data_IF_982269034362
#
_entry.id   IF_982269034362
#
_cell.length_a   1.000
_cell.length_b   1.000
_cell.length_c   1.000
_cell.angle_alpha   90.00
_cell.angle_beta   90.00
_cell.angle_gamma   90.00
#
_symmetry.space_group_name_H-M   'P 1'
#
loop_
_entity.id
_entity.type
_entity.pdbx_description
1 polymer ?
2 non-polymer ?
3 non-polymer ?
4 water ?
#
# COMPACT_ATOMS: atom_id res chain seq x y z
N UNK A 5 3.33 3.56 24.45
CA UNK A 5 4.71 4.07 24.09
C UNK A 5 5.76 2.95 23.98
N UNK A 6 5.98 2.22 25.07
CA UNK A 6 6.79 0.99 25.03
C UNK A 6 6.05 -0.04 24.18
N UNK A 7 4.73 -0.09 24.39
CA UNK A 7 3.81 -0.89 23.61
C UNK A 7 3.89 -0.48 22.13
N UNK A 8 3.81 0.84 21.91
CA UNK A 8 3.88 1.47 20.59
C UNK A 8 5.18 1.16 19.83
N UNK A 9 6.34 1.34 20.47
CA UNK A 9 7.63 1.00 19.85
C UNK A 9 7.79 -0.47 19.44
N UNK A 10 7.30 -1.37 20.28
CA UNK A 10 7.31 -2.81 20.00
C UNK A 10 6.40 -3.14 18.83
N UNK A 11 5.20 -2.57 18.83
CA UNK A 11 4.24 -2.80 17.78
C UNK A 11 4.73 -2.21 16.46
N UNK A 12 5.41 -1.06 16.56
CA UNK A 12 6.08 -0.45 15.38
C UNK A 12 7.11 -1.41 14.76
N UNK A 13 8.05 -1.92 15.56
CA UNK A 13 9.04 -2.87 15.08
C UNK A 13 8.42 -4.16 14.51
N UNK A 14 7.37 -4.66 15.17
CA UNK A 14 6.63 -5.81 14.69
C UNK A 14 6.13 -5.64 13.28
N UNK A 15 5.61 -4.45 12.98
CA UNK A 15 5.10 -4.16 11.64
C UNK A 15 6.24 -4.10 10.61
N UNK A 16 7.35 -3.49 11.02
CA UNK A 16 8.54 -3.39 10.21
C UNK A 16 9.07 -4.77 9.86
N UNK A 17 9.07 -5.67 10.84
CA UNK A 17 9.50 -7.07 10.65
C UNK A 17 8.52 -7.84 9.78
N UNK A 18 7.23 -7.62 9.99
CA UNK A 18 6.20 -8.38 9.23
C UNK A 18 6.08 -8.06 7.75
N UNK A 19 6.46 -6.84 7.37
CA UNK A 19 6.35 -6.37 6.00
C UNK A 19 7.65 -6.55 5.22
N UNK A 20 7.58 -6.57 3.90
CA UNK A 20 8.79 -6.67 3.08
C UNK A 20 8.77 -5.73 1.89
N UNK A 21 7.70 -4.95 1.77
CA UNK A 21 7.61 -3.89 0.77
C UNK A 21 7.06 -2.65 1.43
N UNK A 22 7.64 -1.52 1.05
CA UNK A 22 7.34 -0.26 1.69
C UNK A 22 7.19 0.77 0.60
N UNK A 23 6.52 1.87 0.92
CA UNK A 23 6.46 2.98 -0.03
C UNK A 23 7.47 4.03 0.40
N UNK A 24 8.47 4.22 -0.46
CA UNK A 24 9.52 5.24 -0.27
C UNK A 24 9.05 6.54 -0.92
N UNK A 25 9.01 7.63 -0.14
CA UNK A 25 8.73 8.95 -0.71
C UNK A 25 10.03 9.80 -0.69
N UNK A 26 10.37 10.37 -1.83
CA UNK A 26 11.61 11.16 -1.96
C UNK A 26 11.28 12.54 -2.51
N UNK A 27 12.17 13.52 -2.30
CA UNK A 27 12.05 14.78 -3.03
C UNK A 27 12.23 14.54 -4.53
N UNK A 28 11.24 14.93 -5.31
CA UNK A 28 11.32 14.80 -6.77
C UNK A 28 12.29 15.83 -7.39
N UNK A 29 13.23 15.32 -8.17
CA UNK A 29 14.12 16.17 -8.96
C UNK A 29 13.43 16.65 -10.20
N UNK A 30 12.73 15.76 -10.90
CA UNK A 30 11.98 16.10 -12.13
C UNK A 30 10.90 17.13 -11.91
N UNK A 31 10.14 17.00 -10.82
CA UNK A 31 9.07 17.91 -10.45
C UNK A 31 9.31 18.48 -9.06
N UNK A 32 10.29 19.39 -8.90
CA UNK A 32 10.62 19.93 -7.58
C UNK A 32 9.41 20.47 -6.84
N UNK A 33 9.35 20.19 -5.56
CA UNK A 33 8.17 20.55 -4.76
C UNK A 33 7.10 19.48 -4.69
N UNK A 34 7.25 18.39 -5.45
CA UNK A 34 6.33 17.25 -5.32
C UNK A 34 7.08 16.01 -4.85
N UNK A 35 6.69 15.48 -3.66
CA UNK A 35 7.33 14.25 -3.20
C UNK A 35 6.79 13.10 -4.05
N UNK A 36 7.65 12.15 -4.41
CA UNK A 36 7.25 11.00 -5.23
C UNK A 36 7.34 9.72 -4.43
N UNK A 37 6.32 8.87 -4.54
CA UNK A 37 6.36 7.58 -3.92
C UNK A 37 6.74 6.50 -4.92
N UNK A 38 7.48 5.52 -4.44
CA UNK A 38 7.83 4.33 -5.23
C UNK A 38 7.82 3.14 -4.29
N UNK A 39 7.53 1.96 -4.81
CA UNK A 39 7.50 0.75 -3.98
C UNK A 39 8.89 0.14 -3.99
N UNK A 40 9.43 -0.11 -2.80
CA UNK A 40 10.70 -0.83 -2.67
C UNK A 40 10.58 -2.03 -1.74
N UNK A 41 11.17 -3.18 -2.14
CA UNK A 41 11.40 -4.27 -1.20
C UNK A 41 12.47 -3.90 -0.18
N UNK A 42 12.37 -4.49 1.01
CA UNK A 42 13.37 -4.24 2.01
C UNK A 42 13.50 -5.42 3.01
N UNK A 43 14.68 -5.55 3.61
CA UNK A 43 14.81 -6.35 4.83
C UNK A 43 15.54 -5.49 5.86
N UNK A 44 15.83 -6.02 7.04
CA UNK A 44 16.51 -5.22 8.06
C UNK A 44 17.98 -5.63 8.19
N UNK A 45 18.85 -4.66 8.52
CA UNK A 45 20.29 -4.97 8.73
C UNK A 45 20.61 -5.42 10.15
N UNK A 46 21.90 -5.57 10.47
CA UNK A 46 22.34 -6.05 11.79
C UNK A 46 21.88 -5.11 12.93
N UNK A 47 21.73 -3.83 12.61
CA UNK A 47 21.26 -2.84 13.56
C UNK A 47 19.72 -2.68 13.53
N UNK A 48 19.03 -3.44 12.69
CA UNK A 48 17.57 -3.41 12.70
C UNK A 48 17.01 -2.26 11.85
N UNK A 49 17.84 -1.72 10.96
CA UNK A 49 17.39 -0.66 10.00
C UNK A 49 17.01 -1.20 8.63
N UNK A 50 16.10 -0.49 7.91
CA UNK A 50 15.82 -0.91 6.55
C UNK A 50 16.99 -0.81 5.55
N UNK A 51 17.19 -1.91 4.83
CA UNK A 51 18.21 -2.06 3.80
C UNK A 51 17.51 -2.31 2.46
N UNK A 52 17.86 -1.50 1.48
CA UNK A 52 17.22 -1.56 0.16
C UNK A 52 18.31 -1.69 -0.92
N UNK A 53 17.91 -2.11 -2.10
CA UNK A 53 18.87 -2.31 -3.18
C UNK A 53 18.27 -1.66 -4.40
N UNK A 54 18.89 -0.57 -4.83
CA UNK A 54 18.26 0.29 -5.84
C UNK A 54 19.19 0.60 -7.03
N UNK A 55 18.60 0.68 -8.21
CA UNK A 55 19.32 0.85 -9.47
C UNK A 55 19.89 2.25 -9.59
N UNK A 56 21.12 2.36 -10.06
CA UNK A 56 21.76 3.64 -10.35
C UNK A 56 20.97 4.56 -11.29
N UNK A 57 20.14 3.98 -12.16
CA UNK A 57 19.29 4.75 -13.10
C UNK A 57 17.85 5.00 -12.67
N UNK A 58 17.42 4.37 -11.59
CA UNK A 58 16.07 4.59 -11.08
C UNK A 58 15.95 6.02 -10.59
N UNK A 59 14.78 6.62 -10.82
CA UNK A 59 14.51 7.97 -10.35
C UNK A 59 14.65 8.19 -8.84
N UNK A 60 14.16 7.24 -8.03
CA UNK A 60 14.27 7.42 -6.58
C UNK A 60 15.74 7.46 -6.14
N UNK A 61 16.61 6.79 -6.90
CA UNK A 61 18.07 6.83 -6.63
C UNK A 61 18.67 8.21 -6.90
N UNK A 62 18.35 8.77 -8.05
CA UNK A 62 18.75 10.17 -8.37
C UNK A 62 18.18 11.14 -7.35
N UNK A 63 16.93 10.90 -6.93
CA UNK A 63 16.31 11.73 -5.88
C UNK A 63 17.06 11.70 -4.53
N UNK A 64 17.38 10.50 -4.08
CA UNK A 64 18.16 10.33 -2.84
C UNK A 64 19.58 10.85 -2.93
N UNK A 65 20.19 10.73 -4.12
CA UNK A 65 21.51 11.35 -4.39
C UNK A 65 21.48 12.88 -4.23
N UNK A 66 20.43 13.52 -4.73
CA UNK A 66 20.31 14.96 -4.62
C UNK A 66 19.84 15.40 -3.22
N UNK A 67 19.03 14.56 -2.56
CA UNK A 67 18.61 14.84 -1.17
C UNK A 67 18.27 13.52 -0.45
N UNK A 68 19.09 13.07 0.54
CA UNK A 68 18.85 11.75 1.13
C UNK A 68 17.70 11.68 2.14
N UNK A 69 17.04 12.82 2.39
CA UNK A 69 15.97 12.84 3.39
C UNK A 69 14.69 12.27 2.75
N UNK A 70 14.08 11.29 3.39
CA UNK A 70 13.02 10.53 2.78
C UNK A 70 12.07 9.97 3.81
N UNK A 71 10.99 9.39 3.30
CA UNK A 71 9.98 8.77 4.14
C UNK A 71 9.85 7.33 3.68
N UNK A 72 9.64 6.41 4.62
CA UNK A 72 9.29 5.04 4.26
C UNK A 72 8.00 4.65 4.98
N UNK A 73 6.99 4.23 4.22
CA UNK A 73 5.69 3.87 4.80
C UNK A 73 5.46 2.38 4.72
N UNK A 74 5.17 1.77 5.88
CA UNK A 74 4.82 0.36 5.94
C UNK A 74 3.45 0.18 6.62
N UNK A 75 2.69 -0.78 6.12
CA UNK A 75 1.37 -1.01 6.65
C UNK A 75 0.90 -2.41 6.34
N UNK A 76 0.07 -2.92 7.23
CA UNK A 76 -0.44 -4.29 7.15
C UNK A 76 -0.94 -4.64 5.74
N UNK A 77 -0.52 -5.81 5.27
CA UNK A 77 -0.74 -6.22 3.88
C UNK A 77 -2.19 -6.61 3.55
N UNK A 78 -2.68 -6.13 2.41
CA UNK A 78 -4.03 -6.46 1.90
C UNK A 78 -5.20 -5.99 2.75
N UNK A 79 -4.97 -4.95 3.54
CA UNK A 79 -5.99 -4.45 4.45
C UNK A 79 -7.05 -3.77 3.61
N UNK A 80 -8.30 -4.18 3.80
CA UNK A 80 -9.42 -3.55 3.10
C UNK A 80 -9.92 -2.27 3.77
N UNK A 81 -9.87 -2.23 5.10
CA UNK A 81 -10.04 -1.00 5.84
C UNK A 81 -8.65 -0.58 6.32
N UNK A 82 -8.04 0.29 5.53
CA UNK A 82 -6.62 0.64 5.65
C UNK A 82 -6.33 1.47 6.88
N UNK A 83 -7.38 2.07 7.43
CA UNK A 83 -7.25 2.86 8.66
C UNK A 83 -7.66 2.08 9.90
N UNK A 84 -7.84 0.76 9.74
CA UNK A 84 -8.18 -0.16 10.84
C UNK A 84 -7.00 -1.06 11.20
N UNK A 85 -5.82 -0.75 10.63
CA UNK A 85 -4.60 -1.54 10.88
C UNK A 85 -3.52 -0.56 11.35
N UNK A 86 -2.44 -1.06 11.92
CA UNK A 86 -1.32 -0.18 12.24
C UNK A 86 -0.63 0.26 10.95
N UNK A 87 -0.08 1.47 10.97
CA UNK A 87 0.83 1.94 9.89
C UNK A 87 2.00 2.61 10.57
N UNK A 88 3.14 2.55 9.89
CA UNK A 88 4.37 3.15 10.38
C UNK A 88 4.99 3.98 9.26
N UNK A 89 5.23 5.25 9.56
CA UNK A 89 6.02 6.13 8.72
C UNK A 89 7.36 6.37 9.38
N UNK A 90 8.41 5.98 8.66
CA UNK A 90 9.79 6.25 9.06
C UNK A 90 10.28 7.47 8.30
N UNK A 91 10.77 8.47 9.03
CA UNK A 91 11.54 9.59 8.43
C UNK A 91 12.99 9.21 8.58
N UNK A 92 13.75 9.28 7.47
CA UNK A 92 15.10 8.71 7.46
C UNK A 92 16.01 9.49 6.52
N UNK A 93 17.32 9.27 6.66
CA UNK A 93 18.33 9.74 5.70
C UNK A 93 18.93 8.54 4.99
N UNK A 94 18.77 8.43 3.68
CA UNK A 94 19.31 7.27 2.99
C UNK A 94 20.82 7.43 2.79
N UNK A 95 21.57 6.35 3.00
CA UNK A 95 23.02 6.40 2.83
C UNK A 95 23.43 5.19 2.03
N UNK A 96 24.15 5.39 0.92
CA UNK A 96 24.70 4.29 0.15
C UNK A 96 25.85 3.67 0.95
N UNK A 97 25.84 2.35 1.06
CA UNK A 97 26.82 1.60 1.87
C UNK A 97 28.19 1.71 1.24
N UNK A 98 29.21 1.82 2.08
CA UNK A 98 30.60 1.80 1.61
C UNK A 98 30.96 0.39 1.12
N UNK A 99 32.00 0.30 0.30
CA UNK A 99 32.49 -0.99 -0.20
C UNK A 99 32.70 -2.05 0.90
N UNK A 100 33.17 -1.62 2.08
CA UNK A 100 33.42 -2.51 3.21
C UNK A 100 32.15 -3.10 3.79
N UNK A 101 31.02 -2.41 3.60
CA UNK A 101 29.73 -2.87 4.14
C UNK A 101 28.91 -3.78 3.19
N UNK A 102 29.30 -3.79 1.90
CA UNK A 102 28.49 -4.41 0.85
C UNK A 102 28.31 -5.92 0.98
N UNK A 103 29.40 -6.61 1.35
CA UNK A 103 29.38 -8.08 1.43
C UNK A 103 28.37 -8.61 2.45
N UNK A 104 28.39 -8.06 3.66
CA UNK A 104 27.40 -8.44 4.68
C UNK A 104 25.97 -8.06 4.29
N UNK A 105 25.80 -6.95 3.58
CA UNK A 105 24.48 -6.48 3.12
C UNK A 105 23.91 -7.47 2.10
N UNK A 106 24.71 -7.76 1.05
CA UNK A 106 24.37 -8.72 0.01
C UNK A 106 24.03 -10.10 0.58
N UNK A 107 24.88 -10.62 1.45
CA UNK A 107 24.64 -11.93 2.04
C UNK A 107 23.26 -12.05 2.73
N UNK A 108 22.85 -11.04 3.48
CA UNK A 108 21.54 -11.06 4.17
C UNK A 108 20.37 -10.76 3.23
N UNK A 109 20.50 -9.66 2.47
CA UNK A 109 19.47 -9.26 1.51
C UNK A 109 19.20 -10.36 0.47
N UNK A 110 20.25 -10.94 -0.09
CA UNK A 110 20.04 -12.06 -1.05
C UNK A 110 19.38 -13.31 -0.48
N UNK A 111 19.48 -13.51 0.84
CA UNK A 111 18.71 -14.58 1.49
C UNK A 111 17.23 -14.26 1.46
N UNK A 112 16.90 -12.98 1.72
CA UNK A 112 15.53 -12.50 1.65
C UNK A 112 14.96 -12.45 0.22
N UNK A 113 15.78 -12.03 -0.74
CA UNK A 113 15.34 -11.85 -2.12
C UNK A 113 16.27 -12.60 -3.09
N UNK A 114 16.17 -13.92 -3.14
CA UNK A 114 17.06 -14.73 -3.95
C UNK A 114 17.11 -14.31 -5.42
N UNK A 115 15.99 -13.86 -5.97
CA UNK A 115 15.88 -13.61 -7.39
C UNK A 115 16.73 -12.41 -7.85
N UNK A 116 17.41 -11.79 -6.90
CA UNK A 116 18.05 -10.52 -7.12
C UNK A 116 19.53 -10.78 -7.21
N UNK A 117 19.92 -12.00 -6.89
CA UNK A 117 21.31 -12.25 -6.58
C UNK A 117 22.22 -11.45 -7.50
N UNK A 118 23.34 -10.99 -6.96
CA UNK A 118 24.33 -10.23 -7.71
C UNK A 118 23.80 -9.24 -8.74
N UNK A 119 22.64 -8.65 -8.46
CA UNK A 119 22.23 -7.46 -9.20
C UNK A 119 23.14 -6.25 -8.98
N UNK A 120 23.82 -6.18 -7.83
CA UNK A 120 24.90 -5.21 -7.61
C UNK A 120 26.17 -5.58 -8.44
N UNK A 121 26.35 -4.86 -9.54
CA UNK A 121 27.48 -4.98 -10.49
C UNK A 121 27.56 -6.19 -11.44
N UNK A 122 26.43 -6.85 -11.64
CA UNK A 122 26.12 -7.43 -12.95
C UNK A 122 25.10 -6.45 -13.55
N UNK A 123 24.22 -5.96 -12.69
CA UNK A 123 23.30 -4.90 -13.04
C UNK A 123 23.61 -3.62 -12.28
N UNK A 124 22.75 -2.64 -12.51
CA UNK A 124 22.85 -1.28 -12.02
C UNK A 124 22.81 -1.02 -10.49
N UNK A 125 22.83 -2.04 -9.62
CA UNK A 125 22.27 -1.83 -8.26
C UNK A 125 23.28 -1.62 -7.13
N UNK A 126 22.89 -0.78 -6.15
CA UNK A 126 23.67 -0.56 -4.94
C UNK A 126 22.79 -0.60 -3.70
N UNK A 127 23.39 -1.08 -2.61
CA UNK A 127 22.73 -1.16 -1.34
C UNK A 127 22.74 0.17 -0.62
N UNK A 128 21.57 0.54 -0.10
CA UNK A 128 21.42 1.74 0.73
C UNK A 128 20.73 1.37 2.04
N UNK A 129 21.13 2.04 3.12
CA UNK A 129 20.50 1.86 4.44
C UNK A 129 19.70 3.14 4.74
N UNK A 130 18.51 2.98 5.32
CA UNK A 130 17.72 4.11 5.80
C UNK A 130 18.04 4.36 7.29
N UNK A 131 18.79 5.43 7.53
CA UNK A 131 19.18 5.84 8.89
C UNK A 131 18.02 6.58 9.52
N UNK A 132 17.37 5.98 10.53
CA UNK A 132 16.21 6.59 11.18
C UNK A 132 16.46 7.96 11.83
N UNK A 133 15.53 8.87 11.57
CA UNK A 133 15.49 10.21 12.18
C UNK A 133 14.30 10.27 13.16
N UNK A 134 13.17 9.71 12.74
CA UNK A 134 11.94 9.80 13.55
C UNK A 134 10.95 8.76 13.06
N UNK A 135 10.08 8.25 13.94
CA UNK A 135 9.00 7.35 13.52
C UNK A 135 7.62 7.88 13.89
N UNK A 136 6.64 7.74 13.00
CA UNK A 136 5.24 8.06 13.38
C UNK A 136 4.42 6.77 13.29
N UNK A 137 3.99 6.24 14.43
CA UNK A 137 3.25 4.97 14.40
C UNK A 137 1.78 5.28 14.67
N UNK A 138 0.89 4.73 13.87
CA UNK A 138 -0.54 4.82 14.17
C UNK A 138 -1.10 3.40 14.37
N UNK A 139 -1.71 3.18 15.53
CA UNK A 139 -2.23 1.85 15.87
C UNK A 139 -3.59 1.64 15.23
N UNK A 140 -4.06 0.38 15.25
CA UNK A 140 -5.34 -0.02 14.65
C UNK A 140 -6.56 0.75 15.14
N UNK A 141 -6.51 1.20 16.40
CA UNK A 141 -7.57 2.01 17.02
C UNK A 141 -7.38 3.48 16.76
N UNK A 142 -6.25 3.84 16.15
CA UNK A 142 -6.08 5.20 15.70
C UNK A 142 -5.26 6.07 16.63
N UNK A 143 -4.66 5.49 17.66
CA UNK A 143 -3.73 6.27 18.52
C UNK A 143 -2.40 6.58 17.78
N UNK A 144 -1.98 7.84 17.83
CA UNK A 144 -0.75 8.30 17.18
C UNK A 144 0.41 8.40 18.17
N UNK A 145 1.53 7.76 17.86
CA UNK A 145 2.76 7.83 18.66
C UNK A 145 3.95 8.28 17.81
N UNK A 146 4.54 9.41 18.17
CA UNK A 146 5.80 9.83 17.61
C UNK A 146 6.94 9.22 18.41
N UNK A 147 7.90 8.60 17.74
CA UNK A 147 8.95 7.88 18.47
C UNK A 147 10.34 8.32 18.00
N UNK A 148 11.27 8.43 18.95
CA UNK A 148 12.67 8.79 18.61
C UNK A 148 13.29 7.81 17.64
N UNK A 149 14.29 8.28 16.91
CA UNK A 149 15.01 7.48 15.94
C UNK A 149 15.40 6.09 16.45
N UNK A 150 15.93 6.04 17.67
CA UNK A 150 16.45 4.79 18.25
C UNK A 150 15.45 3.96 19.04
N UNK A 151 14.23 4.47 19.20
CA UNK A 151 13.20 3.77 19.95
C UNK A 151 12.70 2.47 19.28
N UNK A 152 12.68 2.46 17.94
CA UNK A 152 12.07 1.34 17.18
C UNK A 152 13.05 0.21 16.79
N UNK A 153 14.21 0.51 16.18
CA UNK A 153 15.03 -0.64 15.74
C UNK A 153 15.63 -1.43 16.93
N UNK A 154 15.68 -2.75 16.80
CA UNK A 154 16.45 -3.64 17.69
C UNK A 154 17.53 -4.37 16.87
N UNK A 155 18.76 -4.25 17.33
CA UNK A 155 19.91 -4.92 16.72
C UNK A 155 19.71 -6.44 16.65
N UNK A 156 20.33 -7.07 15.67
CA UNK A 156 20.23 -8.52 15.50
C UNK A 156 21.62 -9.10 15.67
N UNK A 157 21.91 -9.73 16.83
CA UNK A 157 23.25 -10.29 17.08
C UNK A 157 23.60 -11.50 16.21
N UNK A 158 22.63 -12.01 15.46
CA UNK A 158 22.84 -13.17 14.62
C UNK A 158 23.25 -12.80 13.21
N UNK A 159 23.07 -11.53 12.84
CA UNK A 159 23.14 -11.14 11.43
C UNK A 159 24.48 -11.48 10.79
N UNK A 160 24.44 -12.15 9.64
CA UNK A 160 25.66 -12.64 8.99
C UNK A 160 25.88 -14.13 9.21
N UNK A 161 27.11 -14.49 9.57
CA UNK A 161 27.56 -15.88 9.58
C UNK A 161 26.91 -16.80 10.63
N UNK A 162 26.58 -16.27 11.81
CA UNK A 162 25.84 -17.08 12.79
C UNK A 162 24.47 -17.42 12.21
N UNK A 163 23.74 -16.39 11.81
CA UNK A 163 22.46 -16.52 11.16
C UNK A 163 22.49 -17.40 9.91
N UNK A 164 23.46 -17.16 9.03
CA UNK A 164 23.57 -17.90 7.76
C UNK A 164 23.66 -19.40 8.05
N UNK A 165 24.44 -19.75 9.05
CA UNK A 165 24.58 -21.15 9.47
C UNK A 165 23.32 -21.76 10.07
N UNK A 166 22.69 -21.05 11.01
CA UNK A 166 21.42 -21.52 11.59
C UNK A 166 20.36 -21.72 10.51
N UNK A 167 20.29 -20.78 9.57
CA UNK A 167 19.29 -20.83 8.49
C UNK A 167 19.57 -21.96 7.50
N UNK A 168 20.82 -22.08 7.08
CA UNK A 168 21.22 -23.12 6.14
C UNK A 168 20.94 -24.51 6.72
N UNK A 169 21.24 -24.68 8.01
CA UNK A 169 21.01 -25.96 8.71
C UNK A 169 19.55 -26.29 8.96
N UNK A 170 18.72 -25.28 9.28
CA UNK A 170 17.27 -25.51 9.40
C UNK A 170 16.67 -25.94 8.07
N UNK A 171 17.12 -25.32 6.99
CA UNK A 171 16.59 -25.61 5.66
C UNK A 171 16.99 -26.99 5.09
N UNK A 172 18.22 -27.41 5.38
CA UNK A 172 18.71 -28.73 4.96
C UNK A 172 18.23 -29.89 5.83
N UNK A 173 18.29 -29.69 7.14
CA UNK A 173 18.02 -30.75 8.10
C UNK A 173 16.54 -30.82 8.54
N UNK A 174 15.82 -29.70 8.53
CA UNK A 174 14.53 -29.65 9.23
C UNK A 174 13.33 -29.14 8.42
N UNK A 175 13.30 -29.55 7.16
CA UNK A 175 12.18 -29.29 6.29
C UNK A 175 10.83 -29.66 6.96
N UNK A 176 10.83 -30.71 7.77
CA UNK A 176 9.61 -31.18 8.42
C UNK A 176 9.12 -30.15 9.45
N UNK A 177 10.03 -29.60 10.27
CA UNK A 177 9.68 -28.58 11.26
C UNK A 177 9.12 -27.32 10.60
N UNK A 178 9.66 -26.99 9.43
CA UNK A 178 9.29 -25.80 8.64
C UNK A 178 7.88 -25.94 8.10
N UNK A 179 7.55 -27.10 7.54
CA UNK A 179 6.21 -27.36 7.02
C UNK A 179 5.19 -27.24 8.16
N UNK A 180 5.60 -27.65 9.33
CA UNK A 180 4.76 -27.57 10.49
C UNK A 180 4.52 -26.12 10.93
N UNK A 181 5.57 -25.29 10.96
CA UNK A 181 5.41 -23.83 11.23
C UNK A 181 4.34 -23.23 10.32
N UNK A 182 4.45 -23.54 9.03
CA UNK A 182 3.48 -23.13 8.00
C UNK A 182 2.05 -23.53 8.37
N UNK A 183 1.83 -24.83 8.62
CA UNK A 183 0.53 -25.34 9.07
C UNK A 183 0.02 -24.59 10.31
N UNK A 184 0.89 -24.51 11.32
CA UNK A 184 0.55 -23.92 12.61
C UNK A 184 0.11 -22.45 12.49
N UNK A 185 0.62 -21.76 11.46
CA UNK A 185 0.56 -20.30 11.37
C UNK A 185 -0.55 -19.68 10.55
N UNK A 186 -0.62 -20.02 9.27
CA UNK A 186 -1.21 -19.07 8.33
C UNK A 186 -1.89 -19.76 7.19
N UNK A 187 -1.14 -20.28 6.21
CA UNK A 187 0.08 -19.70 5.62
C UNK A 187 0.19 -20.50 4.32
N UNK A 188 0.51 -19.84 3.19
CA UNK A 188 0.44 -20.51 1.87
C UNK A 188 1.22 -21.83 1.87
N UNK A 189 0.74 -22.83 1.13
CA UNK A 189 1.31 -24.18 1.20
C UNK A 189 1.64 -24.88 -0.13
N UNK A 190 1.73 -24.12 -1.22
CA UNK A 190 2.03 -24.69 -2.55
C UNK A 190 3.49 -25.10 -2.71
N UNK A 191 4.40 -24.19 -2.34
CA UNK A 191 5.78 -24.51 -1.94
C UNK A 191 5.64 -24.60 -0.40
N UNK A 192 6.41 -25.40 0.35
CA UNK A 192 7.87 -25.58 0.34
C UNK A 192 8.53 -24.24 0.80
N UNK A 193 8.45 -24.00 2.12
CA UNK A 193 8.97 -22.78 2.72
C UNK A 193 10.47 -22.93 3.01
N UNK A 194 11.21 -21.82 2.97
CA UNK A 194 12.62 -21.81 3.35
C UNK A 194 12.79 -20.74 4.41
N UNK A 195 13.70 -20.95 5.37
CA UNK A 195 14.06 -19.87 6.30
C UNK A 195 14.86 -18.84 5.53
N UNK A 196 14.46 -17.57 5.70
CA UNK A 196 15.18 -16.45 5.09
C UNK A 196 16.20 -15.86 6.07
N UNK A 197 15.78 -15.68 7.32
CA UNK A 197 16.62 -15.09 8.35
C UNK A 197 16.02 -15.25 9.74
N UNK A 198 16.83 -14.96 10.74
CA UNK A 198 16.41 -15.10 12.14
C UNK A 198 16.88 -13.89 12.89
N UNK A 199 16.05 -13.39 13.80
CA UNK A 199 16.41 -12.30 14.69
C UNK A 199 16.11 -12.72 16.12
N UNK A 200 16.34 -11.85 17.09
CA UNK A 200 16.12 -12.21 18.50
C UNK A 200 14.65 -12.43 18.83
N UNK A 201 13.74 -11.82 18.07
CA UNK A 201 12.31 -11.87 18.38
C UNK A 201 11.52 -12.89 17.56
N UNK A 202 12.12 -13.38 16.49
CA UNK A 202 11.39 -14.25 15.57
C UNK A 202 12.23 -14.55 14.36
N UNK A 203 11.57 -15.04 13.32
CA UNK A 203 12.26 -15.47 12.12
C UNK A 203 11.36 -15.29 10.88
N UNK A 204 12.00 -15.21 9.71
CA UNK A 204 11.30 -15.03 8.45
C UNK A 204 11.28 -16.32 7.64
N UNK A 205 10.11 -16.62 7.05
CA UNK A 205 9.98 -17.67 6.07
C UNK A 205 9.70 -17.04 4.74
N UNK A 206 10.38 -17.52 3.71
CA UNK A 206 10.01 -17.19 2.32
C UNK A 206 9.12 -18.28 1.74
N UNK A 207 8.00 -17.86 1.15
CA UNK A 207 7.07 -18.74 0.42
C UNK A 207 6.39 -18.06 -0.79
N UNK A 208 6.64 -18.43 -2.03
CA UNK A 208 7.95 -18.45 -2.61
C UNK A 208 8.21 -17.00 -3.07
N UNK A 209 7.20 -16.10 -2.99
CA UNK A 209 7.39 -14.65 -3.34
C UNK A 209 7.02 -13.39 -2.47
N UNK A 210 6.51 -13.41 -1.23
CA UNK A 210 6.36 -14.49 -0.33
C UNK A 210 7.22 -14.37 0.92
N UNK A 211 7.24 -13.26 1.67
CA UNK A 211 7.93 -13.26 3.00
C UNK A 211 7.04 -13.07 4.25
N UNK A 212 7.33 -13.82 5.32
CA UNK A 212 6.43 -13.92 6.45
C UNK A 212 7.22 -14.00 7.74
N UNK A 213 6.90 -13.11 8.68
CA UNK A 213 7.57 -13.12 9.97
C UNK A 213 6.75 -13.85 11.05
N UNK A 214 7.42 -14.70 11.81
CA UNK A 214 6.79 -15.40 12.92
C UNK A 214 7.57 -15.20 14.21
N UNK A 215 6.87 -14.86 15.30
CA UNK A 215 7.48 -14.60 16.61
C UNK A 215 7.84 -15.85 17.40
N UNK A 216 8.94 -15.75 18.15
CA UNK A 216 9.30 -16.72 19.20
C UNK A 216 8.45 -16.44 20.42
N UNK A 217 8.22 -17.47 21.30
CA UNK A 217 7.45 -17.21 22.54
C UNK A 217 8.06 -16.11 23.40
N UNK A 218 9.39 -16.02 23.39
CA UNK A 218 10.07 -14.94 24.07
C UNK A 218 11.37 -14.70 23.32
N UNK A 219 11.93 -13.51 23.45
CA UNK A 219 13.16 -13.16 22.73
C UNK A 219 14.25 -14.18 23.01
N UNK A 220 15.05 -14.46 21.99
CA UNK A 220 16.14 -15.41 22.12
C UNK A 220 17.44 -14.68 21.84
N UNK A 221 18.27 -14.55 22.87
CA UNK A 221 19.51 -13.78 22.77
C UNK A 221 20.70 -14.51 22.18
N UNK A 222 20.65 -15.84 22.16
CA UNK A 222 21.74 -16.67 21.65
C UNK A 222 21.21 -17.85 20.80
N UNK A 223 22.09 -18.56 20.06
CA UNK A 223 21.67 -19.66 19.19
C UNK A 223 21.07 -20.86 19.90
N UNK A 224 21.39 -21.00 21.19
CA UNK A 224 20.88 -22.09 22.02
C UNK A 224 19.45 -21.80 22.34
N UNK A 225 19.17 -20.53 22.62
CA UNK A 225 17.81 -20.08 22.86
C UNK A 225 16.96 -20.17 21.59
N UNK A 226 17.51 -19.82 20.42
CA UNK A 226 16.71 -19.99 19.21
C UNK A 226 16.41 -21.47 18.90
N UNK A 227 17.40 -22.38 19.03
CA UNK A 227 17.13 -23.84 18.86
C UNK A 227 15.98 -24.26 19.75
N UNK A 228 16.02 -23.88 21.03
CA UNK A 228 14.94 -24.21 21.95
C UNK A 228 13.55 -23.76 21.47
N UNK A 229 13.42 -22.47 21.16
CA UNK A 229 12.16 -21.93 20.64
C UNK A 229 11.70 -22.67 19.39
N UNK A 230 12.63 -22.96 18.48
CA UNK A 230 12.31 -23.69 17.24
C UNK A 230 11.96 -25.17 17.46
N UNK A 231 12.48 -25.77 18.52
CA UNK A 231 12.10 -27.16 18.87
C UNK A 231 10.68 -27.16 19.41
N UNK A 232 10.40 -26.23 20.32
CA UNK A 232 9.07 -26.04 20.89
C UNK A 232 7.99 -25.77 19.83
N UNK A 233 8.26 -24.88 18.89
CA UNK A 233 7.33 -24.68 17.77
C UNK A 233 7.14 -25.92 16.90
N UNK A 234 8.20 -26.71 16.72
CA UNK A 234 8.14 -27.99 15.98
C UNK A 234 7.25 -29.05 16.64
N UNK A 235 7.26 -29.09 17.97
CA UNK A 235 6.45 -30.03 18.74
C UNK A 235 5.10 -29.44 19.16
N UNK A 236 4.94 -28.14 18.94
CA UNK A 236 3.72 -27.43 19.33
C UNK A 236 2.52 -27.87 18.50
N UNK A 237 1.41 -28.09 19.19
CA UNK A 237 0.15 -28.42 18.53
C UNK A 237 -0.60 -27.15 18.10
N UNK A 238 -0.38 -26.07 18.85
CA UNK A 238 -0.96 -24.74 18.54
C UNK A 238 0.13 -23.69 18.73
N UNK A 239 0.03 -22.55 18.05
CA UNK A 239 1.00 -21.46 18.26
C UNK A 239 0.93 -20.91 19.70
N UNK A 240 2.09 -20.89 20.41
CA UNK A 240 2.09 -20.42 21.81
C UNK A 240 1.97 -18.91 21.99
N UNK A 241 1.45 -18.51 23.16
CA UNK A 241 1.40 -17.10 23.60
C UNK A 241 2.81 -16.49 23.76
N UNK A 242 2.97 -15.23 23.33
CA UNK A 242 4.27 -14.56 23.36
C UNK A 242 4.53 -13.84 24.70
N UNK B 1 -3.32 9.77 -31.70
CA UNK B 1 -3.58 11.10 -31.07
C UNK B 1 -2.59 11.58 -29.99
N UNK B 2 -1.40 11.00 -29.80
CA UNK B 2 -0.91 9.68 -30.24
C UNK B 2 -1.65 8.54 -29.52
N UNK B 3 -1.89 7.46 -30.25
CA UNK B 3 -2.87 6.45 -29.85
C UNK B 3 -2.47 5.74 -28.56
N UNK B 4 -1.17 5.51 -28.40
CA UNK B 4 -0.62 4.93 -27.19
C UNK B 4 -0.95 5.81 -26.00
N UNK B 5 -0.75 7.12 -26.17
CA UNK B 5 -0.95 7.99 -25.03
C UNK B 5 -2.46 8.18 -24.72
N UNK B 6 -3.33 8.19 -25.74
CA UNK B 6 -4.77 8.14 -25.41
C UNK B 6 -5.17 6.86 -24.69
N UNK B 7 -4.65 5.71 -25.15
CA UNK B 7 -4.86 4.45 -24.45
C UNK B 7 -4.36 4.54 -23.00
N UNK B 8 -3.17 5.12 -22.81
CA UNK B 8 -2.54 5.26 -21.49
C UNK B 8 -3.38 6.08 -20.47
N UNK B 9 -4.02 7.13 -20.97
CA UNK B 9 -4.84 8.02 -20.16
C UNK B 9 -6.09 7.31 -19.64
N UNK B 10 -6.68 6.48 -20.50
CA UNK B 10 -7.86 5.65 -20.19
C UNK B 10 -7.42 4.55 -19.22
N UNK B 11 -6.26 3.96 -19.45
CA UNK B 11 -5.74 2.94 -18.58
C UNK B 11 -5.48 3.52 -17.18
N UNK B 12 -5.03 4.78 -17.14
CA UNK B 12 -4.70 5.46 -15.89
C UNK B 12 -5.95 5.69 -15.09
N UNK B 13 -6.97 6.20 -15.75
CA UNK B 13 -8.26 6.43 -15.15
C UNK B 13 -8.89 5.13 -14.67
N UNK B 14 -8.81 4.07 -15.46
CA UNK B 14 -9.32 2.76 -15.03
C UNK B 14 -8.66 2.29 -13.73
N UNK B 15 -7.34 2.45 -13.62
CA UNK B 15 -6.62 2.12 -12.40
C UNK B 15 -7.14 2.99 -11.22
N UNK B 16 -7.29 4.29 -11.46
CA UNK B 16 -7.86 5.20 -10.46
C UNK B 16 -9.26 4.78 -9.98
N UNK B 17 -10.07 4.32 -10.91
CA UNK B 17 -11.42 3.83 -10.60
C UNK B 17 -11.39 2.49 -9.88
N UNK B 18 -10.47 1.63 -10.28
CA UNK B 18 -10.39 0.28 -9.72
C UNK B 18 -9.85 0.25 -8.29
N UNK B 19 -9.13 1.30 -7.86
CA UNK B 19 -8.68 1.37 -6.46
C UNK B 19 -9.54 2.34 -5.63
N UNK B 20 -9.40 2.23 -4.32
CA UNK B 20 -10.09 3.11 -3.37
C UNK B 20 -9.16 3.44 -2.21
N UNK B 21 -7.90 3.00 -2.31
CA UNK B 21 -6.84 3.20 -1.33
C UNK B 21 -5.60 3.73 -2.01
N UNK B 22 -4.93 4.71 -1.44
CA UNK B 22 -3.73 5.29 -2.06
C UNK B 22 -2.68 5.62 -1.00
N UNK B 23 -1.45 5.85 -1.43
CA UNK B 23 -0.45 6.37 -0.50
C UNK B 23 -0.24 7.82 -0.85
N UNK B 24 -0.53 8.69 0.10
CA UNK B 24 -0.38 10.11 -0.07
C UNK B 24 1.06 10.49 0.39
N UNK B 25 1.81 11.25 -0.43
CA UNK B 25 3.09 11.82 0.00
C UNK B 25 2.97 13.36 0.11
N UNK B 26 3.36 13.92 1.25
CA UNK B 26 3.13 15.34 1.58
C UNK B 26 4.46 15.88 2.14
N UNK B 27 4.57 17.20 2.29
CA UNK B 27 5.78 17.78 2.89
C UNK B 27 5.54 17.80 4.37
N UNK B 28 6.42 17.19 5.16
CA UNK B 28 6.26 17.29 6.62
C UNK B 28 6.41 18.72 7.09
N UNK B 29 5.34 19.18 7.76
CA UNK B 29 5.36 20.44 8.48
C UNK B 29 6.07 20.33 9.83
N UNK B 30 5.81 19.24 10.54
CA UNK B 30 6.45 19.04 11.84
C UNK B 30 7.94 18.81 11.68
N UNK B 31 8.34 18.11 10.62
CA UNK B 31 9.74 17.89 10.31
C UNK B 31 10.11 18.50 8.95
N UNK B 32 10.34 19.82 8.91
CA UNK B 32 10.77 20.45 7.65
C UNK B 32 11.93 19.74 6.95
N UNK B 33 11.81 19.58 5.63
CA UNK B 33 12.86 18.92 4.84
C UNK B 33 12.61 17.44 4.62
N UNK B 34 11.58 16.89 5.27
CA UNK B 34 11.23 15.50 5.07
C UNK B 34 9.87 15.35 4.38
N UNK B 35 9.79 14.47 3.37
CA UNK B 35 8.48 14.07 2.82
C UNK B 35 7.84 13.15 3.86
N UNK B 36 6.54 12.86 3.68
CA UNK B 36 5.83 12.08 4.66
C UNK B 36 4.80 11.24 3.92
N UNK B 37 4.90 9.92 4.09
CA UNK B 37 3.93 8.99 3.51
C UNK B 37 2.83 8.62 4.51
N UNK B 38 1.58 8.65 4.01
CA UNK B 38 0.38 8.21 4.72
C UNK B 38 -0.57 7.47 3.79
N UNK B 39 -1.52 6.76 4.38
CA UNK B 39 -2.51 6.01 3.61
C UNK B 39 -3.83 6.78 3.65
N UNK B 40 -4.51 6.89 2.52
CA UNK B 40 -5.85 7.49 2.52
C UNK B 40 -6.78 6.69 1.62
N UNK B 41 -8.02 6.46 2.11
CA UNK B 41 -9.05 5.99 1.18
C UNK B 41 -9.58 7.17 0.33
N UNK B 42 -10.12 6.86 -0.85
CA UNK B 42 -10.70 7.89 -1.70
C UNK B 42 -11.83 7.38 -2.60
N UNK B 43 -12.65 8.31 -3.08
CA UNK B 43 -13.48 8.10 -4.24
C UNK B 43 -13.33 9.33 -5.14
N UNK B 44 -13.99 9.33 -6.28
CA UNK B 44 -13.84 10.46 -7.19
C UNK B 44 -15.08 11.33 -7.05
N UNK B 45 -14.88 12.64 -7.18
CA UNK B 45 -16.00 13.59 -7.18
C UNK B 45 -16.64 13.70 -8.58
N UNK B 46 -17.62 14.60 -8.74
CA UNK B 46 -18.28 14.90 -10.04
C UNK B 46 -17.36 15.18 -11.25
N UNK B 47 -16.20 15.78 -11.01
CA UNK B 47 -15.23 16.04 -12.11
C UNK B 47 -14.22 14.91 -12.27
N UNK B 48 -14.34 13.84 -11.49
CA UNK B 48 -13.46 12.68 -11.64
C UNK B 48 -12.15 12.84 -10.91
N UNK B 49 -12.12 13.74 -9.91
CA UNK B 49 -10.91 13.99 -9.12
C UNK B 49 -11.04 13.29 -7.77
N UNK B 50 -9.88 12.84 -7.18
CA UNK B 50 -9.89 12.23 -5.86
C UNK B 50 -10.40 13.13 -4.76
N UNK B 51 -11.27 12.55 -3.94
CA UNK B 51 -11.92 13.23 -2.84
C UNK B 51 -11.60 12.46 -1.56
N UNK B 52 -11.07 13.15 -0.56
CA UNK B 52 -10.65 12.50 0.69
C UNK B 52 -11.34 13.16 1.90
N UNK B 53 -11.44 12.41 2.99
CA UNK B 53 -12.01 12.94 4.22
C UNK B 53 -10.96 12.74 5.30
N UNK B 54 -10.34 13.83 5.74
CA UNK B 54 -9.16 13.72 6.59
C UNK B 54 -9.31 14.53 7.89
N UNK B 55 -8.69 13.99 8.93
CA UNK B 55 -8.86 14.45 10.31
C UNK B 55 -7.99 15.67 10.60
N UNK B 56 -8.49 16.61 11.40
CA UNK B 56 -7.77 17.86 11.67
C UNK B 56 -6.45 17.66 12.42
N UNK B 57 -6.30 16.49 13.03
CA UNK B 57 -5.11 16.24 13.82
C UNK B 57 -4.12 15.33 13.09
N UNK B 58 -4.51 14.84 11.92
CA UNK B 58 -3.66 13.99 11.08
C UNK B 58 -2.45 14.75 10.57
N UNK B 59 -1.27 14.13 10.59
CA UNK B 59 -0.09 14.73 9.97
C UNK B 59 -0.38 15.21 8.54
N UNK B 60 -0.95 14.36 7.69
CA UNK B 60 -1.16 14.78 6.30
C UNK B 60 -2.04 16.02 6.15
N UNK B 61 -2.91 16.26 7.13
CA UNK B 61 -3.81 17.42 7.10
C UNK B 61 -3.02 18.69 7.44
N UNK B 62 -2.22 18.63 8.52
CA UNK B 62 -1.30 19.71 8.85
C UNK B 62 -0.38 20.02 7.68
N UNK B 63 0.10 18.98 6.99
CA UNK B 63 1.03 19.14 5.88
C UNK B 63 0.37 19.83 4.70
N UNK B 64 -0.86 19.44 4.39
CA UNK B 64 -1.56 20.02 3.23
C UNK B 64 -1.98 21.47 3.52
N UNK B 65 -2.35 21.74 4.77
CA UNK B 65 -2.61 23.10 5.26
C UNK B 65 -1.42 24.05 5.03
N UNK B 66 -0.19 23.58 5.27
CA UNK B 66 1.02 24.40 5.08
C UNK B 66 1.53 24.43 3.63
N UNK B 67 1.38 23.32 2.92
CA UNK B 67 1.83 23.22 1.55
C UNK B 67 0.91 22.25 0.80
N UNK B 68 0.04 22.79 -0.06
CA UNK B 68 -0.94 21.95 -0.75
C UNK B 68 -0.36 20.96 -1.77
N UNK B 69 0.92 21.10 -2.14
CA UNK B 69 1.56 20.21 -3.14
C UNK B 69 1.80 18.81 -2.58
N UNK B 70 1.35 17.80 -3.33
CA UNK B 70 1.42 16.43 -2.84
C UNK B 70 1.40 15.48 -4.00
N UNK B 71 1.62 14.19 -3.73
CA UNK B 71 1.33 13.18 -4.74
C UNK B 71 0.55 12.04 -4.11
N UNK B 72 -0.19 11.34 -4.96
CA UNK B 72 -0.91 10.11 -4.60
C UNK B 72 -0.36 8.97 -5.46
N UNK B 73 0.01 7.85 -4.81
CA UNK B 73 0.45 6.66 -5.51
C UNK B 73 -0.67 5.60 -5.40
N UNK B 74 -1.10 5.10 -6.55
CA UNK B 74 -2.16 4.10 -6.61
C UNK B 74 -1.80 2.92 -7.53
N UNK B 75 -2.10 1.71 -7.06
CA UNK B 75 -1.64 0.47 -7.70
C UNK B 75 -2.70 -0.31 -8.47
N UNK B 76 -2.25 -1.20 -9.36
CA UNK B 76 -3.10 -2.18 -10.07
C UNK B 76 -3.67 -3.26 -9.13
N UNK B 84 2.64 -7.58 -13.85
CA UNK B 84 2.33 -6.69 -12.75
C UNK B 84 3.58 -5.94 -12.29
N UNK B 85 3.38 -4.74 -11.77
CA UNK B 85 2.03 -4.21 -11.53
C UNK B 85 1.91 -2.77 -12.03
N UNK B 86 0.86 -2.51 -12.81
CA UNK B 86 0.54 -1.12 -13.24
C UNK B 86 0.45 -0.16 -12.06
N UNK B 87 0.96 1.05 -12.24
CA UNK B 87 1.03 2.02 -11.16
C UNK B 87 0.79 3.43 -11.68
N UNK B 88 0.05 4.21 -10.88
CA UNK B 88 -0.31 5.58 -11.26
C UNK B 88 0.11 6.55 -10.18
N UNK B 89 0.83 7.59 -10.58
CA UNK B 89 1.18 8.71 -9.73
C UNK B 89 0.41 9.94 -10.13
N UNK B 90 -0.26 10.58 -9.15
CA UNK B 90 -0.92 11.87 -9.34
C UNK B 90 -0.18 12.94 -8.58
N UNK B 91 0.24 13.96 -9.32
CA UNK B 91 0.75 15.18 -8.71
C UNK B 91 -0.40 16.14 -8.65
N UNK B 92 -0.63 16.70 -7.46
CA UNK B 92 -1.84 17.45 -7.19
C UNK B 92 -1.61 18.62 -6.22
N UNK B 93 -2.48 19.63 -6.31
CA UNK B 93 -2.63 20.58 -5.23
C UNK B 93 -3.93 20.35 -4.49
N UNK B 94 -3.82 19.99 -3.21
CA UNK B 94 -5.01 19.69 -2.41
C UNK B 94 -5.68 20.99 -1.99
N UNK B 95 -7.02 20.96 -1.98
CA UNK B 95 -7.85 22.11 -1.59
C UNK B 95 -8.92 21.61 -0.66
N UNK B 96 -9.09 22.28 0.49
CA UNK B 96 -10.20 21.95 1.36
C UNK B 96 -11.50 22.55 0.80
N UNK B 97 -12.53 21.71 0.68
CA UNK B 97 -13.80 22.15 0.06
C UNK B 97 -14.48 23.28 0.84
N UNK B 98 -14.99 24.26 0.09
CA UNK B 98 -15.80 25.32 0.68
C UNK B 98 -17.11 24.73 1.22
N UNK B 99 -17.68 25.39 2.22
CA UNK B 99 -18.94 24.99 2.84
C UNK B 99 -20.05 24.57 1.85
N UNK B 100 -20.14 25.28 0.72
CA UNK B 100 -21.17 25.01 -0.30
C UNK B 100 -20.95 23.70 -1.06
N UNK B 101 -19.71 23.22 -1.03
CA UNK B 101 -19.31 22.02 -1.76
C UNK B 101 -19.48 20.74 -0.95
N UNK B 102 -19.69 20.89 0.35
CA UNK B 102 -19.62 19.80 1.32
C UNK B 102 -20.79 18.83 1.22
N UNK B 103 -22.00 19.35 1.06
CA UNK B 103 -23.16 18.49 0.96
C UNK B 103 -22.99 17.42 -0.13
N UNK B 104 -22.47 17.82 -1.28
CA UNK B 104 -22.41 16.92 -2.44
C UNK B 104 -21.27 15.91 -2.30
N UNK B 105 -20.14 16.39 -1.76
CA UNK B 105 -19.01 15.54 -1.35
C UNK B 105 -19.46 14.44 -0.40
N UNK B 106 -20.08 14.87 0.70
CA UNK B 106 -20.53 13.99 1.76
C UNK B 106 -21.47 12.91 1.24
N UNK B 107 -22.40 13.31 0.37
CA UNK B 107 -23.40 12.39 -0.13
C UNK B 107 -22.76 11.26 -0.92
N UNK B 108 -21.78 11.61 -1.78
CA UNK B 108 -21.15 10.61 -2.61
C UNK B 108 -20.16 9.81 -1.74
N UNK B 109 -19.32 10.50 -0.98
CA UNK B 109 -18.30 9.83 -0.17
C UNK B 109 -18.91 8.83 0.84
N UNK B 110 -20.01 9.22 1.50
CA UNK B 110 -20.67 8.31 2.45
C UNK B 110 -21.36 7.09 1.82
N UNK B 111 -21.63 7.17 0.52
CA UNK B 111 -22.09 6.02 -0.25
C UNK B 111 -20.96 5.04 -0.50
N UNK B 112 -19.76 5.56 -0.71
CA UNK B 112 -18.57 4.71 -0.84
C UNK B 112 -18.10 4.19 0.49
N UNK B 113 -18.19 5.03 1.53
CA UNK B 113 -17.68 4.70 2.87
C UNK B 113 -18.75 4.98 3.93
N UNK B 114 -19.78 4.12 4.00
CA UNK B 114 -20.93 4.29 4.93
C UNK B 114 -20.54 4.31 6.40
N UNK B 115 -19.49 3.58 6.80
CA UNK B 115 -18.98 3.61 8.19
C UNK B 115 -18.36 4.96 8.59
N UNK B 116 -18.11 5.82 7.61
CA UNK B 116 -17.62 7.18 7.88
C UNK B 116 -18.72 8.20 8.08
N UNK B 117 -19.98 7.81 7.90
CA UNK B 117 -21.10 8.76 7.90
C UNK B 117 -21.02 9.76 9.07
N UNK B 118 -21.30 11.02 8.77
CA UNK B 118 -21.33 12.15 9.72
C UNK B 118 -19.99 12.64 10.33
N UNK B 119 -18.91 11.91 10.08
CA UNK B 119 -17.54 12.27 10.54
C UNK B 119 -17.14 13.72 10.30
N UNK B 120 -17.55 14.27 9.16
CA UNK B 120 -17.25 15.67 8.83
C UNK B 120 -17.98 16.68 9.76
N UNK B 121 -19.13 16.24 10.30
CA UNK B 121 -19.97 17.05 11.18
C UNK B 121 -19.60 16.83 12.66
N UNK B 122 -19.66 15.56 13.11
CA UNK B 122 -19.51 15.18 14.52
C UNK B 122 -18.04 15.03 14.97
N UNK B 123 -17.20 14.49 14.10
CA UNK B 123 -15.77 14.44 14.38
C UNK B 123 -15.06 15.57 13.62
N UNK B 124 -13.77 15.76 13.87
CA UNK B 124 -13.03 16.87 13.28
C UNK B 124 -12.41 16.50 11.94
N UNK B 125 -13.26 16.09 10.98
CA UNK B 125 -12.82 15.72 9.64
C UNK B 125 -13.36 16.72 8.64
N UNK B 126 -12.59 16.94 7.57
CA UNK B 126 -13.03 17.77 6.44
C UNK B 126 -12.70 17.10 5.11
N UNK B 127 -13.48 17.47 4.08
CA UNK B 127 -13.27 17.01 2.71
C UNK B 127 -12.26 17.88 1.96
N UNK B 128 -11.38 17.23 1.23
CA UNK B 128 -10.42 17.91 0.40
C UNK B 128 -10.45 17.27 -0.96
N UNK B 129 -10.13 18.04 -1.97
CA UNK B 129 -10.06 17.49 -3.31
C UNK B 129 -8.61 17.65 -3.77
N UNK B 130 -8.10 16.65 -4.48
CA UNK B 130 -6.79 16.73 -5.05
C UNK B 130 -6.95 17.26 -6.48
N UNK B 131 -6.52 18.51 -6.70
CA UNK B 131 -6.59 19.12 -8.02
C UNK B 131 -5.36 18.69 -8.84
N UNK B 132 -5.57 17.92 -9.93
CA UNK B 132 -4.47 17.43 -10.77
C UNK B 132 -3.54 18.49 -11.34
N UNK B 133 -2.24 18.25 -11.19
CA UNK B 133 -1.24 19.01 -11.95
C UNK B 133 -0.51 18.16 -13.01
N UNK B 134 -0.35 16.87 -12.73
CA UNK B 134 0.28 15.96 -13.68
C UNK B 134 0.01 14.55 -13.30
N UNK B 135 0.03 13.64 -14.26
CA UNK B 135 -0.08 12.25 -13.93
C UNK B 135 1.07 11.46 -14.53
N UNK B 136 1.46 10.38 -13.85
CA UNK B 136 2.33 9.41 -14.49
C UNK B 136 1.85 7.98 -14.37
N UNK B 137 1.51 7.40 -15.52
CA UNK B 137 1.06 6.04 -15.57
C UNK B 137 2.19 5.14 -16.11
N UNK B 138 2.44 4.06 -15.38
CA UNK B 138 3.36 3.02 -15.82
C UNK B 138 2.65 1.67 -15.88
N UNK B 139 2.59 1.06 -17.08
CA UNK B 139 1.97 -0.27 -17.25
C UNK B 139 2.79 -1.43 -16.67
N UNK B 140 2.17 -2.60 -16.55
CA UNK B 140 2.87 -3.85 -16.17
C UNK B 140 4.08 -4.20 -17.06
N UNK B 141 4.07 -3.72 -18.31
CA UNK B 141 5.25 -3.88 -19.18
C UNK B 141 6.32 -2.78 -18.95
N UNK B 142 5.98 -1.74 -18.19
CA UNK B 142 6.96 -0.70 -17.81
C UNK B 142 6.92 0.53 -18.71
N UNK B 143 6.00 0.56 -19.67
CA UNK B 143 5.87 1.74 -20.53
C UNK B 143 5.48 2.93 -19.67
N UNK B 144 6.29 4.00 -19.76
CA UNK B 144 6.08 5.20 -18.95
C UNK B 144 5.31 6.23 -19.78
N UNK B 145 4.19 6.71 -19.24
CA UNK B 145 3.42 7.75 -19.91
C UNK B 145 3.12 8.91 -18.97
N UNK B 146 3.83 10.02 -19.18
CA UNK B 146 3.50 11.29 -18.52
C UNK B 146 2.33 11.97 -19.24
N UNK B 147 1.33 12.39 -18.48
CA UNK B 147 0.07 12.94 -19.00
C UNK B 147 -0.29 14.29 -18.31
N UNK B 148 -0.76 15.24 -19.12
CA UNK B 148 -1.22 16.55 -18.65
C UNK B 148 -2.40 16.41 -17.69
N UNK B 149 -2.55 17.41 -16.82
CA UNK B 149 -3.53 17.38 -15.78
C UNK B 149 -4.92 16.86 -16.22
N UNK B 150 -5.43 17.39 -17.33
CA UNK B 150 -6.82 17.20 -17.73
C UNK B 150 -7.00 15.92 -18.55
N UNK B 151 -5.92 15.24 -18.88
CA UNK B 151 -6.03 14.03 -19.72
C UNK B 151 -6.71 12.83 -19.03
N UNK B 152 -6.52 12.71 -17.71
CA UNK B 152 -6.96 11.53 -16.99
C UNK B 152 -8.42 11.59 -16.46
N UNK B 153 -8.78 12.67 -15.73
CA UNK B 153 -10.12 12.70 -15.11
C UNK B 153 -11.24 12.71 -16.14
N UNK B 154 -12.32 12.00 -15.85
CA UNK B 154 -13.49 12.08 -16.68
C UNK B 154 -14.67 12.46 -15.79
N UNK B 155 -15.35 13.55 -16.14
CA UNK B 155 -16.50 14.01 -15.39
C UNK B 155 -17.59 12.93 -15.32
N UNK B 156 -18.27 12.89 -14.17
CA UNK B 156 -19.37 11.99 -13.95
C UNK B 156 -20.71 12.78 -13.93
N UNK B 157 -21.46 12.75 -15.04
CA UNK B 157 -22.71 13.49 -15.13
C UNK B 157 -23.80 12.90 -14.24
N UNK B 158 -23.59 11.68 -13.73
CA UNK B 158 -24.56 11.11 -12.81
C UNK B 158 -24.34 11.52 -11.35
N UNK B 159 -23.14 12.01 -11.03
CA UNK B 159 -22.77 12.23 -9.63
C UNK B 159 -23.85 13.07 -8.96
N UNK B 160 -24.28 12.63 -7.78
CA UNK B 160 -25.37 13.30 -7.08
C UNK B 160 -26.67 12.50 -7.17
N UNK B 161 -27.76 13.22 -7.43
CA UNK B 161 -29.11 12.67 -7.37
C UNK B 161 -29.45 11.56 -8.38
N UNK B 162 -28.93 11.66 -9.60
CA UNK B 162 -29.26 10.65 -10.64
C UNK B 162 -28.65 9.33 -10.24
N UNK B 163 -27.37 9.40 -9.89
CA UNK B 163 -26.63 8.31 -9.33
C UNK B 163 -27.27 7.69 -8.07
N UNK B 164 -27.69 8.52 -7.14
CA UNK B 164 -28.23 8.00 -5.88
C UNK B 164 -29.47 7.14 -6.10
N UNK B 165 -30.40 7.65 -6.92
CA UNK B 165 -31.60 6.91 -7.32
C UNK B 165 -31.29 5.61 -8.04
N UNK B 166 -30.31 5.65 -8.94
CA UNK B 166 -29.89 4.43 -9.65
C UNK B 166 -29.35 3.37 -8.68
N UNK B 167 -28.43 3.80 -7.82
CA UNK B 167 -27.81 2.91 -6.83
C UNK B 167 -28.86 2.32 -5.85
N UNK B 168 -29.74 3.18 -5.33
CA UNK B 168 -30.76 2.70 -4.38
C UNK B 168 -31.74 1.69 -4.99
N UNK B 169 -32.19 1.96 -6.21
CA UNK B 169 -33.06 1.01 -6.94
C UNK B 169 -32.36 -0.31 -7.21
N UNK B 170 -31.10 -0.26 -7.67
CA UNK B 170 -30.34 -1.49 -7.88
C UNK B 170 -30.23 -2.31 -6.59
N UNK B 171 -29.84 -1.66 -5.46
CA UNK B 171 -29.66 -2.35 -4.16
C UNK B 171 -30.96 -2.86 -3.55
N UNK B 172 -32.02 -2.11 -3.77
CA UNK B 172 -33.33 -2.50 -3.28
C UNK B 172 -34.02 -3.58 -4.14
N UNK B 173 -33.99 -3.42 -5.46
CA UNK B 173 -34.86 -4.23 -6.32
C UNK B 173 -34.12 -5.23 -7.21
N UNK B 174 -32.79 -5.15 -7.23
CA UNK B 174 -32.03 -5.99 -8.15
C UNK B 174 -30.80 -6.59 -7.52
N UNK B 175 -30.93 -6.98 -6.25
CA UNK B 175 -29.89 -7.79 -5.60
C UNK B 175 -29.54 -9.06 -6.39
N UNK B 176 -30.51 -9.72 -7.02
CA UNK B 176 -30.18 -10.90 -7.85
C UNK B 176 -29.20 -10.57 -8.97
N UNK B 177 -29.43 -9.47 -9.68
CA UNK B 177 -28.53 -9.05 -10.75
C UNK B 177 -27.13 -8.73 -10.22
N UNK B 178 -27.08 -8.10 -9.02
CA UNK B 178 -25.81 -7.79 -8.35
C UNK B 178 -25.02 -9.07 -8.07
N UNK B 179 -25.71 -10.12 -7.63
CA UNK B 179 -25.08 -11.44 -7.43
C UNK B 179 -24.52 -12.01 -8.75
N UNK B 180 -25.23 -11.79 -9.85
CA UNK B 180 -24.77 -12.19 -11.17
C UNK B 180 -23.46 -11.48 -11.54
N UNK B 181 -23.35 -10.18 -11.23
CA UNK B 181 -22.13 -9.44 -11.56
C UNK B 181 -20.94 -10.00 -10.81
N UNK B 182 -21.12 -10.21 -9.51
CA UNK B 182 -20.07 -10.79 -8.68
C UNK B 182 -19.62 -12.13 -9.23
N UNK B 183 -20.58 -13.03 -9.52
CA UNK B 183 -20.30 -14.35 -10.10
C UNK B 183 -19.48 -14.23 -11.36
N UNK B 184 -19.97 -13.41 -12.30
CA UNK B 184 -19.38 -13.26 -13.64
C UNK B 184 -17.97 -12.69 -13.57
N UNK B 185 -17.74 -11.73 -12.68
CA UNK B 185 -16.41 -11.12 -12.51
C UNK B 185 -15.49 -11.84 -11.51
N UNK B 186 -15.99 -12.87 -10.83
CA UNK B 186 -15.14 -13.59 -9.88
C UNK B 186 -14.76 -12.72 -8.70
N UNK B 187 -15.66 -11.83 -8.30
CA UNK B 187 -15.40 -11.00 -7.11
C UNK B 187 -15.58 -11.80 -5.82
N UNK B 188 -15.02 -11.29 -4.71
CA UNK B 188 -15.11 -11.90 -3.38
C UNK B 188 -16.58 -12.10 -3.01
N UNK B 189 -16.88 -13.19 -2.32
CA UNK B 189 -18.26 -13.48 -2.01
C UNK B 189 -18.53 -13.73 -0.53
N UNK B 190 -17.67 -13.20 0.37
CA UNK B 190 -17.87 -13.35 1.80
C UNK B 190 -19.11 -12.60 2.31
N UNK B 191 -19.51 -11.53 1.63
CA UNK B 191 -20.76 -10.83 1.88
C UNK B 191 -21.43 -10.54 0.54
N UNK B 192 -22.75 -10.35 0.53
CA UNK B 192 -23.43 -9.86 -0.68
C UNK B 192 -22.93 -8.42 -0.98
N UNK B 193 -22.84 -8.10 -2.26
CA UNK B 193 -22.38 -6.83 -2.72
C UNK B 193 -23.52 -5.82 -2.72
N UNK B 194 -23.16 -4.54 -2.62
CA UNK B 194 -24.10 -3.45 -2.89
C UNK B 194 -23.47 -2.48 -3.88
N UNK B 195 -24.28 -1.84 -4.72
CA UNK B 195 -23.70 -0.74 -5.51
C UNK B 195 -23.37 0.41 -4.59
N UNK B 196 -22.22 1.05 -4.86
CA UNK B 196 -21.81 2.27 -4.17
C UNK B 196 -21.97 3.49 -5.09
N UNK B 197 -21.67 3.34 -6.37
CA UNK B 197 -21.77 4.45 -7.29
C UNK B 197 -21.67 4.02 -8.74
N UNK B 198 -21.97 4.96 -9.62
CA UNK B 198 -22.05 4.74 -11.06
C UNK B 198 -21.43 5.97 -11.77
N UNK B 199 -20.60 5.69 -12.78
CA UNK B 199 -20.01 6.73 -13.60
C UNK B 199 -20.32 6.36 -15.07
N UNK B 200 -19.87 7.13 -16.04
CA UNK B 200 -20.18 6.78 -17.43
C UNK B 200 -19.51 5.50 -17.94
N UNK B 201 -18.48 5.04 -17.24
CA UNK B 201 -17.69 3.91 -17.72
C UNK B 201 -17.95 2.61 -17.03
N UNK B 202 -18.48 2.67 -15.80
CA UNK B 202 -18.75 1.50 -15.03
C UNK B 202 -19.40 1.87 -13.71
N UNK B 203 -19.27 0.94 -12.77
CA UNK B 203 -19.90 1.06 -11.46
C UNK B 203 -19.09 0.38 -10.37
N UNK B 204 -19.23 0.91 -9.15
CA UNK B 204 -18.57 0.35 -8.00
C UNK B 204 -19.53 -0.53 -7.20
N UNK B 205 -18.99 -1.65 -6.75
CA UNK B 205 -19.67 -2.53 -5.81
C UNK B 205 -18.84 -2.49 -4.52
N UNK B 206 -19.52 -2.35 -3.38
CA UNK B 206 -18.91 -2.59 -2.08
C UNK B 206 -19.22 -4.00 -1.61
N UNK B 207 -18.17 -4.73 -1.23
CA UNK B 207 -18.28 -6.10 -0.66
C UNK B 207 -17.53 -6.12 0.70
N UNK B 208 -18.27 -6.20 1.80
CA UNK B 208 -17.65 -5.96 3.11
C UNK B 208 -16.89 -4.63 3.10
N UNK B 209 -15.57 -4.69 3.24
CA UNK B 209 -14.74 -3.46 3.42
C UNK B 209 -13.86 -2.70 2.34
N UNK B 210 -13.57 -3.08 1.08
CA UNK B 210 -14.28 -3.89 0.16
C UNK B 210 -14.83 -3.12 -1.05
N UNK B 211 -14.10 -2.24 -1.75
CA UNK B 211 -14.64 -1.65 -3.02
C UNK B 211 -14.03 -2.18 -4.34
N UNK B 212 -14.88 -2.33 -5.35
CA UNK B 212 -14.49 -2.94 -6.64
C UNK B 212 -15.17 -2.26 -7.80
N UNK B 213 -14.43 -2.03 -8.88
CA UNK B 213 -15.00 -1.37 -10.06
C UNK B 213 -15.15 -2.35 -11.21
N UNK B 214 -16.29 -2.24 -11.94
CA UNK B 214 -16.62 -3.08 -13.08
C UNK B 214 -17.01 -2.22 -14.31
N UNK B 215 -16.42 -2.52 -15.47
CA UNK B 215 -16.71 -1.71 -16.67
C UNK B 215 -18.02 -2.11 -17.38
N UNK B 216 -18.78 -1.11 -17.86
CA UNK B 216 -19.85 -1.35 -18.83
C UNK B 216 -19.24 -1.85 -20.17
N UNK B 217 -20.03 -2.57 -20.99
CA UNK B 217 -19.50 -3.02 -22.29
C UNK B 217 -19.10 -1.83 -23.17
N UNK B 218 -19.79 -0.69 -23.01
CA UNK B 218 -19.45 0.59 -23.67
C UNK B 218 -19.86 1.72 -22.75
N UNK B 219 -19.38 2.94 -23.01
CA UNK B 219 -19.69 4.11 -22.19
C UNK B 219 -21.18 4.40 -22.22
N UNK B 220 -21.71 4.91 -21.10
CA UNK B 220 -23.14 5.18 -20.93
C UNK B 220 -23.35 6.59 -20.48
N UNK B 221 -23.96 7.40 -21.34
CA UNK B 221 -24.06 8.85 -21.12
C UNK B 221 -25.32 9.31 -20.44
N UNK B 222 -26.30 8.43 -20.27
CA UNK B 222 -27.58 8.77 -19.64
C UNK B 222 -28.10 7.55 -18.87
N UNK B 223 -29.04 7.74 -17.92
CA UNK B 223 -29.55 6.64 -17.10
C UNK B 223 -30.15 5.46 -17.88
N UNK B 224 -30.75 5.72 -19.03
CA UNK B 224 -31.33 4.67 -19.88
C UNK B 224 -30.27 3.76 -20.47
N UNK B 225 -29.19 4.36 -20.97
CA UNK B 225 -28.02 3.61 -21.39
C UNK B 225 -27.43 2.79 -20.23
N UNK B 226 -27.42 3.34 -19.02
CA UNK B 226 -26.92 2.59 -17.85
C UNK B 226 -27.85 1.41 -17.57
N UNK B 227 -29.16 1.65 -17.66
CA UNK B 227 -30.12 0.56 -17.47
C UNK B 227 -29.83 -0.55 -18.46
N UNK B 228 -29.68 -0.19 -19.73
CA UNK B 228 -29.43 -1.18 -20.78
C UNK B 228 -28.18 -2.02 -20.54
N UNK B 229 -27.10 -1.37 -20.10
CA UNK B 229 -25.84 -2.06 -19.83
C UNK B 229 -26.00 -3.07 -18.67
N UNK B 230 -26.70 -2.62 -17.62
CA UNK B 230 -26.87 -3.42 -16.42
C UNK B 230 -27.75 -4.65 -16.69
N UNK B 231 -28.77 -4.49 -17.50
CA UNK B 231 -29.62 -5.58 -17.98
C UNK B 231 -28.79 -6.56 -18.82
N UNK B 232 -27.99 -6.02 -19.76
CA UNK B 232 -27.12 -6.83 -20.59
C UNK B 232 -26.15 -7.62 -19.69
N UNK B 233 -25.55 -6.95 -18.71
CA UNK B 233 -24.62 -7.63 -17.79
C UNK B 233 -25.27 -8.74 -16.99
N UNK B 234 -26.53 -8.52 -16.57
CA UNK B 234 -27.30 -9.49 -15.76
C UNK B 234 -27.68 -10.75 -16.51
N UNK B 235 -27.78 -10.62 -17.83
CA UNK B 235 -28.10 -11.75 -18.70
C UNK B 235 -26.87 -12.44 -19.29
N UNK B 236 -25.71 -11.78 -19.20
CA UNK B 236 -24.47 -12.31 -19.82
C UNK B 236 -23.95 -13.58 -19.14
N UNK B 237 -23.30 -14.44 -19.91
CA UNK B 237 -22.72 -15.67 -19.36
C UNK B 237 -21.20 -15.54 -19.20
N UNK B 238 -20.60 -14.56 -19.85
CA UNK B 238 -19.27 -14.07 -19.51
C UNK B 238 -19.21 -12.55 -19.72
N UNK B 239 -18.24 -11.90 -19.08
CA UNK B 239 -18.08 -10.46 -19.17
C UNK B 239 -17.74 -9.99 -20.60
N UNK B 240 -18.62 -9.19 -21.22
CA UNK B 240 -18.31 -8.73 -22.58
C UNK B 240 -17.13 -7.77 -22.55
N UNK B 241 -16.42 -7.64 -23.66
CA UNK B 241 -15.22 -6.79 -23.69
C UNK B 241 -15.45 -5.39 -24.27
N UNK B 242 -14.40 -4.55 -24.19
CA UNK B 242 -14.31 -3.24 -24.87
C UNK B 242 -15.16 -2.18 -24.15
#
# INVERSE_FOLDING_TARGET
ANSMSVEAAKNARELLLKEYRAVLSTHSKKWPGFPFGSVVPYCLDAEGRPLILISRIAQHTHNLQADPRCSMLVGERGAEDIQAVGRLTLLAEARQLAEEEVAAAAERYYRYFPESADYHRVHDFDFWVLQPVQWRFIGGFGAIHWLAAERVPLANPFAGEAERGMVEHMNSDHAAAIAHYVELAGLPAHAAAQLAGIDTEGFHLRIGQGLHWLPFPAACGNPGAVRQALVQLARAERWPTVEPEQG
ANSMSVEAAKNARELLLKEYRAVLSTHSKKWPGFPFGSVVPYCLDAEGRPLILISRIAQHTHNLQADPRCSMLVGERGAEDIQAVGRLTLLAEARQLAEEEVAAAAERYYRYFPESADYHRVHDFDFWVLQPVQWRFIGGFGAIHWLAAERVPLANPFAGEAERGMVEHMNSDHAAAIAHYVELAGLPAHAAAQLAGIDTEGFHLRIGQGLHWLPFPAACGNPGAVRQALVQLARAERWPTVEPEQG
#
